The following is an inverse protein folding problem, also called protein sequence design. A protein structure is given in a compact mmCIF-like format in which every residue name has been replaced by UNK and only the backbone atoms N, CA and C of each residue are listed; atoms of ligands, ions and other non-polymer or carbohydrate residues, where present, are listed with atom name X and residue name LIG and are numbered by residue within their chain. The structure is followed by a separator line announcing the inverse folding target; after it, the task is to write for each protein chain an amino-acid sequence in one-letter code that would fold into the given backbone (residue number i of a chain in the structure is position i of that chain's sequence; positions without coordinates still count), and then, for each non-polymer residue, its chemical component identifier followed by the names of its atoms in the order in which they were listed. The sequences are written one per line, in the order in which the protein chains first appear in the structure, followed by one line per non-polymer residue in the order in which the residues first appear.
data_IF_335800918015
#
_entry.id   IF_335800918015
#
_cell.length_a   1.000
_cell.length_b   1.000
_cell.length_c   1.000
_cell.angle_alpha   90.00
_cell.angle_beta   90.00
_cell.angle_gamma   90.00
#
_symmetry.space_group_name_H-M   'P 1'
#
loop_
_entity.id
_entity.type
_entity.pdbx_description
1 polymer ?
#
# COMPACT_ATOMS: atom_id res chain seq x y z
N UNK A 1 2.60 0.71 -11.91
CA UNK A 1 3.03 0.31 -11.01
C UNK A 1 4.10 1.70 -10.38
N UNK A 2 3.01 2.96 -10.23
CA UNK A 2 3.25 4.13 -9.69
C UNK A 2 2.80 4.06 -8.48
N UNK A 3 1.75 3.16 -8.57
CA UNK A 3 0.74 3.46 -7.12
C UNK A 3 2.03 3.57 -5.35
N UNK A 4 3.22 3.08 -5.60
CA UNK A 4 3.97 3.21 -4.42
C UNK A 4 4.21 4.51 -3.87
N UNK A 5 4.47 5.16 -4.84
CA UNK A 5 4.35 6.58 -4.31
C UNK A 5 3.33 6.90 -3.50
N UNK A 6 2.04 6.93 -4.19
CA UNK A 6 0.33 6.99 -3.58
C UNK A 6 0.41 6.67 -2.10
N UNK A 7 1.13 4.88 -2.22
CA UNK A 7 0.79 4.21 -0.88
C UNK A 7 2.22 4.66 0.12
N UNK A 8 2.80 5.10 -0.25
CA UNK A 8 4.13 5.90 0.71
C UNK A 8 3.36 6.85 1.35
N UNK A 9 2.76 7.90 0.49
CA UNK A 9 2.03 9.45 0.65
C UNK A 9 0.93 8.93 2.15
N UNK A 10 -0.08 7.67 1.76
CA UNK A 10 -1.02 7.01 2.70
C UNK A 10 -0.06 6.97 3.92
N UNK A 11 0.43 5.74 4.30
CA UNK A 11 1.53 5.34 5.46
C UNK A 11 1.85 6.78 5.71
N UNK A 12 2.44 7.60 5.54
CA UNK A 12 2.88 8.69 6.21
C UNK A 12 1.88 9.62 7.20
N UNK A 13 0.92 9.46 6.08
CA UNK A 13 -0.24 10.50 7.16
C UNK A 13 -1.24 9.78 7.91
N UNK A 14 -1.02 7.86 8.10
CA UNK A 14 -1.54 7.26 8.77
C UNK A 14 -0.26 7.80 10.34
N UNK A 15 0.63 7.43 9.82
CA UNK A 15 1.69 7.90 11.12
C UNK A 15 1.38 9.07 11.58
N UNK A 16 1.28 10.13 11.24
CA UNK A 16 1.23 11.28 11.88
C UNK A 16 -0.30 11.43 12.66
N UNK A 17 -1.46 10.71 11.45
CA UNK A 17 -2.71 10.41 12.39
C UNK A 17 -2.52 9.50 13.69
N UNK A 18 -1.67 8.47 13.99
CA UNK A 18 -1.14 7.63 15.08
C UNK A 18 -0.59 8.73 16.10
N UNK A 19 0.52 9.24 15.62
CA UNK A 19 1.30 9.84 16.82
C UNK A 19 0.53 10.84 17.77
N UNK A 20 -0.56 11.38 16.69
CA UNK A 20 -1.98 12.19 17.41
C UNK A 20 -2.26 11.76 18.07
N UNK A 21 -3.03 10.45 17.84
CA UNK A 21 -4.00 9.81 18.53
C UNK A 21 -3.28 8.92 20.17
N UNK A 22 -1.67 8.72 19.78
CA UNK A 22 -0.60 8.21 20.99
C UNK A 22 -0.77 9.60 21.98
N UNK A 23 -0.61 10.54 21.61
CA UNK A 23 0.02 11.87 22.60
C UNK A 23 -1.72 12.23 23.16
N UNK A 24 -2.77 12.30 22.81
CA UNK A 24 -3.84 12.48 22.63
C UNK A 24 -4.26 11.67 24.19
N UNK A 25 -4.25 10.27 23.61
CA UNK A 25 -4.39 9.18 24.42
C UNK A 25 -3.79 8.90 25.68
N UNK A 26 -2.17 9.44 25.48
CA UNK A 26 -1.66 9.98 26.76
C UNK A 26 -1.75 10.90 27.71
N UNK A 27 -2.42 12.44 26.95
CA UNK A 27 -2.86 13.31 27.85
C UNK A 27 -4.31 12.76 28.47
N UNK A 28 -4.92 12.18 28.09
CA UNK A 28 -5.97 12.06 28.66
C UNK A 28 -5.85 10.73 29.61
N UNK A 29 -5.47 10.00 29.94
CA UNK A 29 -5.46 8.77 30.44
C UNK A 29 -3.98 8.32 31.29
N UNK A 30 -3.01 9.33 31.60
CA UNK A 30 -1.87 9.41 32.12
C UNK A 30 -2.47 9.78 33.36
N UNK A 31 -1.63 8.97 34.75
CA UNK A 31 -1.92 9.29 35.65
C UNK A 31 -0.90 10.24 36.33
N UNK A 32 -1.19 11.40 36.81
CA UNK A 32 0.10 12.10 37.20
C UNK A 32 0.67 11.75 38.37
N UNK A 33 2.08 12.04 37.86
CA UNK A 33 2.87 11.41 38.49
C UNK A 33 3.45 12.04 40.15
N UNK A 34 2.98 11.20 41.00
CA UNK A 34 2.84 11.63 42.76
C UNK A 34 4.44 12.56 42.84
N UNK A 35 3.94 13.69 43.32
CA UNK A 35 5.18 14.71 43.79
C UNK A 35 5.99 14.32 44.72
N UNK A 36 5.51 13.51 45.69
CA UNK A 36 6.30 13.19 46.81
C UNK A 36 6.51 11.41 47.09
N UNK A 37 7.49 10.79 47.64
CA UNK A 37 7.71 9.53 47.54
C UNK A 37 6.62 8.78 48.75
N UNK A 38 6.51 9.37 49.62
CA UNK A 38 5.51 8.97 50.41
C UNK A 38 3.46 9.45 49.70
N UNK A 39 2.95 7.86 49.40
CA UNK A 39 1.77 7.91 48.87
C UNK A 39 0.36 8.60 49.52
N UNK A 40 0.59 8.72 50.80
CA UNK A 40 -0.36 9.92 51.31
C UNK A 40 0.21 10.71 51.97
N UNK A 41 1.18 11.82 50.91
CA UNK A 41 1.75 12.98 51.57
C UNK A 41 0.48 14.36 51.28
N UNK A 42 0.39 15.01 52.06
CA UNK A 42 -0.89 16.02 51.84
C UNK A 42 -0.62 17.09 50.72
N UNK A 43 0.86 16.53 49.83
CA UNK A 43 0.87 17.33 49.01
C UNK A 43 0.49 16.34 47.69
N UNK A 44 0.77 14.92 47.51
CA UNK A 44 -0.02 14.25 46.66
C UNK A 44 -1.81 13.62 47.11
N UNK A 45 -1.78 14.43 47.82
CA UNK A 45 -3.54 14.36 47.72
C UNK A 45 -4.15 15.77 47.72
N UNK A 46 -3.20 17.09 48.08
CA UNK A 46 -3.67 18.10 47.29
C UNK A 46 -3.70 18.53 45.95
N UNK A 47 -2.49 17.51 45.40
CA UNK A 47 -2.64 17.55 44.04
C UNK A 47 -3.63 16.73 42.70
N UNK A 48 -4.16 15.48 43.96
CA UNK A 48 -5.23 14.96 43.60
C UNK A 48 -7.10 15.35 43.91
N UNK A 49 -6.66 17.25 44.58
CA UNK A 49 -8.21 17.14 44.97
C UNK A 49 -8.77 17.79 43.61
N UNK A 50 -9.76 17.57 43.33
CA UNK A 50 -10.45 18.68 42.59
C UNK A 50 -10.41 20.07 42.33
N UNK A 51 -10.13 20.97 41.25
CA UNK A 51 -10.23 21.86 41.57
C UNK A 51 -11.65 22.20 41.36
N UNK A 52 -12.18 23.45 42.21
CA UNK A 52 -13.24 24.04 42.31
C UNK A 52 -14.02 24.47 41.17
N UNK A 53 -14.40 23.93 40.34
CA UNK A 53 -15.23 24.23 38.65
C UNK A 53 -15.22 23.10 37.87
N UNK A 54 -14.64 21.24 38.17
CA UNK A 54 -14.68 20.85 37.38
C UNK A 54 -15.46 19.51 37.74
N UNK A 55 -16.90 19.69 38.06
CA UNK A 55 -17.71 19.05 38.42
C UNK A 55 -18.00 18.22 36.92
N UNK A 56 -18.11 16.81 36.97
CA UNK A 56 -18.37 15.74 35.73
C UNK A 56 -17.45 15.70 35.09
N UNK A 57 -16.52 15.13 34.94
CA UNK A 57 -16.28 14.20 34.39
C UNK A 57 -16.07 12.55 34.88
N UNK A 58 -16.96 11.60 34.94
CA UNK A 58 -17.21 10.39 35.72
C UNK A 58 -16.69 9.57 35.10
N UNK A 59 -15.78 9.11 36.10
CA UNK A 59 -14.90 7.57 35.86
C UNK A 59 -16.22 6.56 35.33
N UNK A 60 -16.57 6.65 34.00
CA UNK A 60 -16.61 4.82 33.53
C UNK A 60 -15.95 4.08 33.77
N UNK A 61 -16.18 3.40 34.89
CA UNK A 61 -15.73 2.10 34.93
C UNK A 61 -16.19 1.22 33.79
N UNK A 62 -15.31 1.34 32.80
CA UNK A 62 -14.69 0.27 32.18
C UNK A 62 -13.78 -0.15 32.63
N UNK A 63 -13.23 -1.77 32.16
CA UNK A 63 -12.09 -2.23 32.40
C UNK A 63 -11.01 -1.32 31.54
N UNK A 64 -10.50 -0.38 32.46
CA UNK A 64 -9.53 0.27 31.32
C UNK A 64 -8.49 -0.66 31.02
N UNK A 65 -7.96 -1.20 29.69
CA UNK A 65 -6.56 -1.65 29.53
C UNK A 65 -5.70 -1.16 30.01
N UNK A 66 -4.59 -1.81 30.76
CA UNK A 66 -3.20 -1.79 31.26
C UNK A 66 -2.82 -0.29 30.49
N UNK A 67 -2.88 0.86 31.21
CA UNK A 67 -1.48 2.11 30.65
C UNK A 67 -1.07 1.53 29.51
N UNK A 68 0.35 0.75 30.53
CA UNK A 68 1.58 0.64 30.30
C UNK A 68 1.32 -0.47 28.81
N UNK A 69 0.09 -1.38 29.42
CA UNK A 69 -0.26 -2.32 27.75
C UNK A 69 -0.49 -1.48 26.83
N UNK A 70 -1.44 -0.60 26.84
CA UNK A 70 -1.48 0.03 25.43
C UNK A 70 -0.91 1.49 24.94
N UNK A 71 0.01 1.46 25.48
CA UNK A 71 1.37 2.21 25.32
C UNK A 71 2.12 1.44 24.78
N UNK A 72 2.17 0.23 25.61
CA UNK A 72 3.44 -0.99 24.67
C UNK A 72 2.98 -1.17 23.22
N UNK A 73 1.63 -1.10 22.76
CA UNK A 73 1.06 -1.28 22.05
C UNK A 73 0.99 -0.85 20.75
N UNK A 74 0.31 1.05 20.91
CA UNK A 74 0.45 1.97 19.91
C UNK A 74 2.00 2.02 19.99
N UNK A 75 3.70 2.22 20.66
CA UNK A 75 4.35 1.98 20.54
C UNK A 75 4.86 1.00 19.18
N UNK A 76 4.39 -0.27 19.55
CA UNK A 76 4.77 -1.11 18.67
C UNK A 76 4.77 -1.18 17.19
N UNK A 77 3.51 -0.84 16.93
CA UNK A 77 2.69 -0.15 16.05
C UNK A 77 3.26 0.66 15.07
N UNK A 78 3.45 1.89 15.68
CA UNK A 78 4.64 2.94 15.15
C UNK A 78 5.81 2.40 14.87
N UNK A 79 6.42 1.22 15.13
CA UNK A 79 7.97 1.27 15.01
C UNK A 79 7.47 0.21 13.70
N UNK A 80 6.25 -0.55 13.66
CA UNK A 80 6.10 -1.29 12.91
C UNK A 80 5.84 -0.60 11.31
N UNK A 81 5.19 0.59 11.53
CA UNK A 81 4.42 1.45 10.80
C UNK A 81 5.94 1.85 10.22
N UNK A 82 6.62 2.09 10.86
CA UNK A 82 7.93 2.96 10.22
C UNK A 82 9.21 2.33 9.42
N UNK A 83 9.07 0.79 9.84
CA UNK A 83 9.67 0.05 9.54
C UNK A 83 9.08 -0.25 8.00
N UNK A 84 7.93 -0.03 7.52
CA UNK A 84 7.09 -0.64 6.49
C UNK A 84 7.73 0.28 5.57
N UNK A 85 7.24 1.38 6.18
CA UNK A 85 7.40 3.35 5.31
C UNK A 85 8.72 2.87 4.63
N UNK A 86 9.89 2.40 5.46
CA UNK A 86 11.16 2.09 4.96
C UNK A 86 11.91 0.96 3.93
N UNK A 87 10.66 0.22 3.82
CA UNK A 87 11.10 -1.34 2.94
C UNK A 87 10.04 -0.46 2.00
N UNK A 88 8.80 0.29 2.03
CA UNK A 88 8.39 1.10 0.37
C UNK A 88 9.29 2.12 -0.11
N UNK A 89 10.14 2.93 0.91
CA UNK A 89 11.28 3.79 -0.18
C UNK A 89 11.99 2.62 -0.72
N UNK A 90 12.81 1.79 0.04
CA UNK A 90 13.62 0.62 -0.92
C UNK A 90 12.98 0.22 -1.73
N UNK A 91 12.15 -0.34 -1.65
CA UNK A 91 11.03 -0.53 -3.25
C UNK A 91 10.59 0.14 -4.00
N UNK A 92 10.99 1.93 -3.82
CA UNK A 92 10.35 2.82 -4.89
C UNK A 92 10.84 2.36 -6.63
N UNK A 93 10.43 2.16 -7.30
CA UNK A 93 11.15 1.96 -8.43
C UNK A 93 11.44 3.20 -9.43
N UNK A 94 13.43 2.88 -9.31
CA UNK A 94 13.55 4.01 -10.05
C UNK A 94 14.98 4.65 -8.88
N UNK A 95 14.28 4.35 -8.13
CA UNK A 95 15.31 5.09 -6.69
C UNK A 95 16.72 4.85 -6.95
N UNK A 96 17.32 6.09 -7.35
CA UNK A 96 18.99 5.53 -7.41
C UNK A 96 19.28 6.00 -8.64
N UNK A 97 18.43 5.52 -10.19
CA UNK A 97 18.98 5.80 -11.13
C UNK A 97 18.69 7.55 -11.71
N UNK A 98 19.57 8.06 -12.52
CA UNK A 98 19.58 9.26 -12.80
C UNK A 98 18.76 9.51 -13.99
N UNK A 99 18.28 10.36 -14.35
CA UNK A 99 16.67 10.73 -15.31
C UNK A 99 17.61 10.46 -16.55
N UNK A 100 18.76 10.70 -16.99
CA UNK A 100 19.19 10.60 -18.14
C UNK A 100 19.20 8.78 -18.50
N UNK A 101 19.58 8.24 -17.85
CA UNK A 101 19.57 6.83 -17.92
C UNK A 101 18.35 5.81 -18.21
N UNK A 102 17.11 6.25 -17.28
CA UNK A 102 15.81 6.35 -17.62
C UNK A 102 15.21 6.86 -18.67
N UNK A 103 15.30 7.91 -19.27
CA UNK A 103 15.23 8.04 -20.63
C UNK A 103 15.87 7.55 -21.40
N UNK A 104 17.00 7.09 -21.67
CA UNK A 104 17.87 5.70 -22.78
C UNK A 104 17.52 4.66 -22.42
N UNK A 105 16.86 4.38 -21.07
CA UNK A 105 16.09 2.87 -21.42
C UNK A 105 14.98 2.88 -21.59
N UNK A 106 13.60 4.14 -21.73
CA UNK A 106 12.65 4.01 -22.61
C UNK A 106 13.25 4.32 -24.38
N UNK A 107 13.76 5.03 -24.56
CA UNK A 107 14.30 5.02 -26.31
C UNK A 107 14.65 3.93 -26.88
N UNK A 108 15.30 2.66 -25.68
CA UNK A 108 15.51 1.25 -26.08
C UNK A 108 14.32 0.16 -26.17
N UNK A 109 13.68 0.68 -25.09
CA UNK A 109 12.17 -0.26 -24.89
C UNK A 109 11.44 0.37 -26.00
N UNK A 110 11.04 1.43 -26.34
CA UNK A 110 10.18 2.31 -27.72
C UNK A 110 11.08 1.39 -28.78
N UNK A 111 12.38 1.38 -29.40
CA UNK A 111 12.74 1.05 -30.08
C UNK A 111 12.51 -0.72 -30.46
N UNK A 112 12.68 -1.23 -29.28
CA UNK A 112 12.79 -2.69 -29.31
C UNK A 112 10.97 -3.32 -28.97
N UNK A 113 9.86 -2.53 -29.04
CA UNK A 113 8.74 -2.30 -29.22
C UNK A 113 8.03 -2.55 -31.00
N UNK A 114 8.98 -1.48 -31.13
CA UNK A 114 8.80 -1.00 -32.77
C UNK A 114 9.12 -2.15 -33.43
N UNK A 115 10.28 -3.26 -33.17
CA UNK A 115 10.64 -4.35 -33.65
C UNK A 115 10.04 -5.26 -33.47
N UNK A 116 9.30 -5.74 -32.40
CA UNK A 116 8.60 -6.45 -32.08
C UNK A 116 7.23 -6.85 -32.93
N UNK A 117 6.28 -5.29 -32.99
CA UNK A 117 5.51 -5.03 -33.68
C UNK A 117 5.32 -4.91 -35.25
N UNK A 118 6.37 -5.11 -35.81
CA UNK A 118 6.94 -5.15 -37.04
C UNK A 118 6.87 -7.32 -37.30
N UNK A 119 7.50 -7.35 -36.35
CA UNK A 119 7.44 -9.13 -36.68
C UNK A 119 6.36 -9.56 -35.96
N UNK A 120 5.22 -8.92 -35.78
CA UNK A 120 4.36 -9.58 -35.41
C UNK A 120 2.88 -9.25 -36.12
N UNK A 121 2.93 -8.28 -36.88
CA UNK A 121 2.58 -7.82 -38.41
C UNK A 121 2.69 -9.09 -39.10
N UNK A 122 4.37 -9.20 -39.61
CA UNK A 122 4.95 -10.00 -40.61
C UNK A 122 4.19 -11.33 -40.39
N UNK A 123 4.15 -11.98 -39.02
CA UNK A 123 3.55 -13.34 -38.31
C UNK A 123 2.04 -13.32 -38.74
N UNK A 124 1.29 -12.45 -38.87
CA UNK A 124 -0.05 -11.98 -38.70
C UNK A 124 -0.43 -12.17 -40.40
N UNK A 125 0.90 -11.73 -41.48
CA UNK A 125 0.41 -11.72 -42.72
C UNK A 125 0.58 -12.84 -42.90
N UNK A 126 1.65 -13.91 -42.47
CA UNK A 126 1.79 -15.32 -42.91
C UNK A 126 0.56 -15.83 -42.52
N UNK A 127 0.16 -15.89 -41.16
CA UNK A 127 -0.83 -17.02 -41.28
C UNK A 127 -2.37 -16.62 -41.62
N UNK A 128 -2.27 -15.38 -42.09
CA UNK A 128 -3.76 -15.09 -42.97
C UNK A 128 -3.29 -15.34 -44.80
N UNK A 129 -2.43 -15.88 -45.42
CA UNK A 129 -2.12 -16.27 -46.43
C UNK A 129 -2.65 -17.61 -46.04
N UNK A 130 -2.00 -18.26 -45.13
CA UNK A 130 -1.99 -19.67 -44.89
C UNK A 130 -3.51 -20.28 -44.54
N UNK A 131 -4.15 -19.31 -44.10
CA UNK A 131 -5.29 -19.32 -43.39
C UNK A 131 -6.36 -19.52 -45.17
N UNK A 132 -5.98 -18.89 -45.78
CA UNK A 132 -7.09 -18.73 -46.84
C UNK A 132 -6.66 -19.70 -47.98
N UNK A 133 -5.18 -20.07 -48.08
CA UNK A 133 -4.57 -21.60 -48.94
C UNK A 133 -5.65 -22.41 -47.93
N UNK A 134 -5.88 -22.84 -47.19
CA UNK A 134 -6.26 -23.72 -46.49
C UNK A 134 -7.54 -24.25 -47.17
N UNK A 135 -8.50 -22.74 -46.59
CA UNK A 135 -9.93 -22.58 -47.04
C UNK A 135 -10.20 -22.85 -48.20
N UNK A 136 -9.25 -22.74 -49.26
CA UNK A 136 -9.36 -22.93 -50.64
C UNK A 136 -9.65 -24.36 -50.63
N UNK A 137 -8.27 -24.86 -50.02
CA UNK A 137 -8.27 -26.43 -50.17
C UNK A 137 -9.55 -26.99 -49.63
N UNK A 138 -10.40 -26.53 -48.24
CA UNK A 138 -11.34 -27.31 -48.03
C UNK A 138 -12.62 -27.08 -48.95
N UNK A 139 -12.74 -25.76 -49.60
CA UNK A 139 -13.78 -25.72 -50.67
C UNK A 139 -13.51 -26.37 -51.65
N UNK A 140 -12.34 -26.71 -52.41
CA UNK A 140 -11.96 -27.71 -53.28
C UNK A 140 -12.28 -29.02 -53.08
N UNK A 141 -12.10 -29.37 -51.78
CA UNK A 141 -12.26 -31.14 -51.42
C UNK A 141 -14.24 -30.85 -50.79
N UNK A 142 -14.86 -29.93 -50.69
CA UNK A 142 -16.05 -29.99 -50.34
C UNK A 142 -16.66 -30.00 -51.66
N UNK A 143 -16.00 -29.35 -52.67
CA UNK A 143 -17.09 -29.29 -54.03
C UNK A 143 -16.29 -30.62 -54.72
N UNK A 144 -15.34 -31.33 -54.64
CA UNK A 144 -15.34 -32.65 -54.94
C UNK A 144 -16.15 -33.90 -54.64
N UNK A 145 -16.18 -33.45 -53.03
CA UNK A 145 -17.37 -34.67 -52.52
C UNK A 145 -18.41 -34.50 -53.28
N UNK A 146 -19.08 -33.05 -53.15
CA UNK A 146 -20.19 -32.87 -53.55
C UNK A 146 -20.41 -33.24 -55.36
N UNK A 147 -19.84 -33.19 -56.18
CA UNK A 147 -19.49 -33.57 -57.42
C UNK A 147 -19.41 -35.19 -57.65
N UNK A 148 -19.16 -35.64 -56.65
CA UNK A 148 -18.78 -37.29 -56.77
C UNK A 148 -20.29 -37.90 -56.23
N UNK A 149 -20.90 -37.24 -55.23
CA UNK A 149 -22.21 -37.92 -54.96
C UNK A 149 -22.99 -37.31 -55.77
N UNK A 150 -23.33 -36.56 -57.15
CA UNK A 150 -23.91 -36.20 -57.98
C UNK A 150 -23.94 -36.97 -59.05
N UNK A 151 -23.03 -37.85 -59.35
CA UNK A 151 -23.15 -39.04 -60.44
C UNK A 151 -23.48 -39.97 -59.92
#
# INVERSE_FOLDING_TARGET
MADRLTQLQVCLDQLIEQFNATINYVNMNAEPAKLDTDPNSVTNIAAQAPLPGHADQKETNEVKPDFDTTINELSSDIIIKSRQISMLIDGLPGIGVPPSEQLQLIESLVEELRKVEKERLAKIAKKDALLKWTEELIVDVANGITQTRKQ
#
